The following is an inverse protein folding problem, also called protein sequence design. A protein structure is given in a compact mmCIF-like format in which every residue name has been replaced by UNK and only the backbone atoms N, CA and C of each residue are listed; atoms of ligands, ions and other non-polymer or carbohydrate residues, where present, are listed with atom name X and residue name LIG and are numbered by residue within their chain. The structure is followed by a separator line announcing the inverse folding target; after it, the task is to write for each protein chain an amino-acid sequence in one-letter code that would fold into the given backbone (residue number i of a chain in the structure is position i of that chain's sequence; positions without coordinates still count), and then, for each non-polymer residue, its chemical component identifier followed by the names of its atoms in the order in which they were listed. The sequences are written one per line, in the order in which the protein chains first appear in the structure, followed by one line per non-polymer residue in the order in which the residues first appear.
data_IF_996710040933
#
_entry.id   IF_996710040933
#
_cell.length_a   1.000
_cell.length_b   1.000
_cell.length_c   1.000
_cell.angle_alpha   90.00
_cell.angle_beta   90.00
_cell.angle_gamma   90.00
#
_symmetry.space_group_name_H-M   'P 1'
#
loop_
_entity.id
_entity.type
_entity.pdbx_description
1 polymer ?
#
# COMPACT_ATOMS: atom_id res chain seq x y z
N UNK A 1 -3.40 -23.06 26.21
CA UNK A 1 -2.26 -23.24 25.30
C UNK A 1 -3.20 -21.89 24.53
N UNK A 2 -2.43 -20.81 25.08
CA UNK A 2 -2.33 -19.50 23.65
C UNK A 2 -2.28 -19.94 22.42
N UNK A 3 -2.86 -20.08 21.73
CA UNK A 3 -2.88 -19.71 20.50
C UNK A 3 -1.25 -18.87 20.18
N UNK A 4 -0.61 -19.42 19.10
CA UNK A 4 0.46 -18.12 18.68
C UNK A 4 -0.33 -17.21 17.36
N UNK A 5 -0.27 -15.84 17.68
CA UNK A 5 -1.06 -15.21 16.28
C UNK A 5 0.04 -14.28 15.84
N UNK A 6 0.20 -14.66 14.65
CA UNK A 6 0.93 -13.35 13.64
C UNK A 6 -0.12 -12.94 12.72
N UNK A 7 0.45 -11.64 12.66
CA UNK A 7 0.11 -10.53 11.89
C UNK A 7 1.21 -10.21 10.51
N UNK A 8 0.53 -10.44 9.25
CA UNK A 8 1.22 -10.17 8.22
C UNK A 8 0.55 -8.77 8.08
N UNK A 9 1.06 -7.64 7.61
CA UNK A 9 0.56 -6.63 7.13
C UNK A 9 1.41 -5.70 5.98
N UNK A 10 0.51 -5.70 4.68
CA UNK A 10 1.44 -4.87 3.94
C UNK A 10 0.72 -3.41 3.43
N UNK A 11 1.26 -2.36 3.27
CA UNK A 11 0.95 -0.68 2.97
C UNK A 11 1.11 -0.17 2.07
N UNK A 12 0.40 -0.24 1.04
CA UNK A 12 0.64 0.98 0.24
C UNK A 12 0.22 2.57 0.00
N UNK A 13 1.16 3.04 0.33
CA UNK A 13 1.02 4.64 0.45
C UNK A 13 1.35 5.41 -0.22
N UNK A 14 0.62 6.35 -0.43
CA UNK A 14 0.52 7.73 -1.64
C UNK A 14 0.82 8.96 -0.84
N UNK A 15 2.13 9.36 -0.88
CA UNK A 15 2.00 11.11 -0.77
C UNK A 15 2.11 11.79 -1.81
N UNK A 16 1.47 12.68 -1.67
CA UNK A 16 1.04 13.98 -2.63
C UNK A 16 1.67 15.46 -2.14
N UNK A 17 2.49 16.17 -2.50
CA UNK A 17 2.65 17.36 -2.49
C UNK A 17 2.71 18.66 -3.69
N UNK A 18 1.62 18.86 -3.32
CA UNK A 18 1.34 20.30 -4.61
C UNK A 18 0.53 19.76 -5.26
N UNK A 19 -0.67 18.83 -5.01
CA UNK A 19 -1.43 18.15 -5.77
C UNK A 19 -0.50 16.69 -6.43
N UNK A 20 -0.41 16.67 -7.80
CA UNK A 20 -0.13 15.68 -8.13
C UNK A 20 1.57 15.77 -8.68
N UNK A 21 2.19 17.17 -8.17
CA UNK A 21 3.31 17.59 -9.16
C UNK A 21 4.01 16.32 -8.64
N UNK A 22 4.15 16.22 -7.28
CA UNK A 22 5.27 15.62 -6.67
C UNK A 22 4.37 14.24 -6.25
N UNK A 23 5.18 12.70 -6.05
CA UNK A 23 4.21 11.80 -5.90
C UNK A 23 5.05 10.80 -4.93
N UNK A 24 4.96 10.73 -3.79
CA UNK A 24 6.14 8.91 -3.60
C UNK A 24 5.34 8.21 -2.94
N UNK A 25 5.36 7.06 -3.83
CA UNK A 25 5.15 5.84 -3.55
C UNK A 25 5.99 5.37 -2.37
N UNK A 26 5.43 4.57 -1.24
CA UNK A 26 5.64 3.63 -0.02
C UNK A 26 5.00 2.15 -0.13
N UNK A 27 5.47 1.52 -0.28
CA UNK A 27 5.27 0.09 -0.24
C UNK A 27 5.74 -1.11 0.59
N UNK A 28 5.40 -1.25 2.32
CA UNK A 28 5.85 -1.36 3.19
C UNK A 28 5.28 -2.92 3.73
N UNK A 29 5.96 -3.82 4.23
CA UNK A 29 5.29 -4.84 4.96
C UNK A 29 5.90 -4.92 6.02
N UNK A 30 4.73 -5.70 6.97
CA UNK A 30 5.44 -5.01 8.36
C UNK A 30 4.67 -7.08 8.35
N UNK A 31 5.68 -6.99 9.63
CA UNK A 31 5.50 -8.66 10.49
C UNK A 31 5.24 -7.90 11.82
N UNK A 32 4.12 -8.80 12.46
CA UNK A 32 3.49 -8.13 13.44
C UNK A 32 3.23 -6.50 12.98
N UNK A 33 4.07 -6.02 14.00
CA UNK A 33 3.44 -4.37 14.26
C UNK A 33 5.61 -3.75 13.88
N UNK A 34 6.03 -4.90 13.37
CA UNK A 34 7.34 -4.35 12.89
C UNK A 34 7.67 -4.44 11.51
N UNK A 35 7.42 -2.83 10.86
CA UNK A 35 8.04 -2.69 9.21
C UNK A 35 9.62 -3.71 8.97
N UNK A 36 10.08 -4.67 8.56
CA UNK A 36 10.99 -5.57 7.97
C UNK A 36 11.38 -4.55 6.74
N UNK A 37 10.74 -4.36 5.77
CA UNK A 37 11.32 -4.30 4.51
C UNK A 37 10.43 -3.05 3.97
N UNK A 38 10.39 -2.25 2.97
CA UNK A 38 10.51 -1.30 1.80
C UNK A 38 10.34 -1.11 0.94
N UNK A 39 9.61 -0.36 -0.12
CA UNK A 39 10.24 -0.07 -1.21
C UNK A 39 9.56 1.25 -1.24
N UNK A 40 10.61 1.93 -1.35
CA UNK A 40 11.03 3.19 -1.67
C UNK A 40 10.58 4.31 -2.95
N UNK A 41 10.18 4.96 -3.95
CA UNK A 41 9.89 5.50 -4.77
C UNK A 41 11.36 6.64 -5.06
N UNK A 42 11.31 7.62 -4.23
CA UNK A 42 12.35 8.23 -4.16
C UNK A 42 13.76 7.61 -4.06
N UNK A 43 14.12 6.67 -4.22
CA UNK A 43 15.11 5.56 -4.20
C UNK A 43 15.24 4.30 -5.05
N UNK A 44 13.86 4.62 -5.50
CA UNK A 44 13.78 3.22 -6.60
C UNK A 44 13.79 1.61 -6.46
N UNK A 45 13.86 1.80 -4.82
CA UNK A 45 14.05 0.25 -5.04
C UNK A 45 13.83 -0.39 -3.06
N UNK A 46 14.15 -1.69 -2.92
CA UNK A 46 13.35 -1.87 -1.81
C UNK A 46 14.51 -1.62 -0.79
N UNK A 47 14.63 -1.28 0.23
CA UNK A 47 15.54 -0.75 1.52
C UNK A 47 14.26 -2.22 2.32
N UNK A 48 15.65 -2.68 3.20
CA UNK A 48 15.45 -3.52 4.83
C UNK A 48 15.43 -2.49 5.74
N UNK A 49 14.48 -2.61 6.55
CA UNK A 49 14.47 -1.68 7.88
C UNK A 49 14.91 -2.76 8.62
N UNK A 50 14.54 -4.04 9.15
CA UNK A 50 15.39 -4.66 10.03
C UNK A 50 16.31 -5.94 8.94
N UNK A 51 16.85 -6.39 9.88
CA UNK A 51 18.17 -7.65 9.44
C UNK A 51 17.06 -8.80 8.82
N UNK A 52 16.02 -8.91 9.40
CA UNK A 52 15.01 -9.77 8.51
C UNK A 52 15.12 -9.62 7.20
N UNK A 53 14.45 -8.40 6.57
CA UNK A 53 14.41 -7.73 5.44
C UNK A 53 15.45 -7.94 4.33
N UNK A 54 16.65 -8.19 4.96
CA UNK A 54 18.08 -8.10 4.33
C UNK A 54 17.55 -9.20 2.44
N UNK A 55 17.52 -10.12 2.99
CA UNK A 55 17.33 -11.20 2.16
C UNK A 55 16.09 -10.91 1.23
N UNK A 56 14.60 -9.99 1.55
CA UNK A 56 14.07 -9.96 0.65
C UNK A 56 14.30 -8.65 -0.09
N UNK A 57 15.31 -7.67 0.20
CA UNK A 57 15.23 -6.31 -0.42
C UNK A 57 16.25 -6.87 -1.57
N UNK A 58 17.07 -7.38 -1.10
CA UNK A 58 17.89 -7.79 -1.94
C UNK A 58 17.92 -8.77 -3.22
N UNK A 59 16.68 -10.03 -2.87
CA UNK A 59 16.28 -10.73 -3.79
C UNK A 59 15.63 -9.92 -4.78
N UNK A 60 14.58 -8.83 -4.32
CA UNK A 60 13.25 -7.93 -4.83
C UNK A 60 14.32 -6.53 -5.80
N UNK A 61 15.35 -6.32 -5.92
CA UNK A 61 16.40 -5.76 -6.02
C UNK A 61 17.08 -5.90 -7.56
N UNK A 62 16.97 -7.60 -7.00
CA UNK A 62 17.53 -8.32 -8.31
C UNK A 62 16.58 -8.58 -9.68
N UNK A 63 15.51 -8.88 -8.83
CA UNK A 63 14.28 -9.01 -9.88
C UNK A 63 14.01 -7.98 -10.41
N UNK A 64 14.23 -7.23 -11.93
CA UNK A 64 14.11 -6.08 -12.86
C UNK A 64 12.53 -6.01 -12.86
N UNK A 65 11.91 -7.26 -12.74
CA UNK A 65 10.45 -7.43 -13.43
C UNK A 65 9.27 -6.74 -11.69
N UNK A 66 9.92 -7.03 -10.59
CA UNK A 66 9.38 -6.71 -9.63
C UNK A 66 9.77 -5.29 -9.64
N UNK A 67 10.93 -4.58 -9.64
CA UNK A 67 11.40 -3.64 -9.43
C UNK A 67 10.54 -2.21 -10.00
N UNK A 68 10.97 -2.82 -11.45
CA UNK A 68 10.07 -2.02 -12.45
C UNK A 68 8.38 -1.51 -12.32
N UNK A 69 7.80 -3.00 -12.02
CA UNK A 69 6.09 -3.23 -11.33
C UNK A 69 6.34 -1.70 -10.22
N UNK A 70 6.97 -2.07 -9.32
CA UNK A 70 7.01 -0.82 -8.09
C UNK A 70 7.34 0.65 -8.72
N UNK A 71 7.88 0.86 -9.17
CA UNK A 71 8.31 1.97 -9.93
C UNK A 71 7.33 2.49 -10.59
N UNK A 72 6.75 1.78 -11.44
CA UNK A 72 5.57 1.87 -11.88
C UNK A 72 4.18 2.42 -11.25
N UNK A 73 4.12 2.14 -10.16
CA UNK A 73 3.08 2.31 -9.18
C UNK A 73 2.60 3.44 -8.36
N UNK A 74 3.80 4.25 -9.14
CA UNK A 74 3.75 6.11 -8.68
C UNK A 74 2.64 6.45 -9.73
N UNK A 75 3.06 6.00 -10.99
CA UNK A 75 1.53 6.64 -12.04
C UNK A 75 0.73 5.46 -11.95
N UNK A 76 0.52 4.38 -11.90
CA UNK A 76 -0.17 3.47 -12.87
C UNK A 76 -1.21 3.13 -11.21
N UNK A 77 -0.67 3.13 -9.84
CA UNK A 77 -1.75 3.44 -8.67
C UNK A 77 -1.89 5.18 -7.97
N UNK A 78 -0.61 5.53 -7.63
CA UNK A 78 -1.07 6.72 -7.11
C UNK A 78 -1.88 7.67 -7.96
N UNK A 79 -1.24 8.35 -9.09
CA UNK A 79 -1.78 9.21 -10.15
C UNK A 79 -3.26 8.67 -10.32
N UNK A 80 -3.06 7.87 -10.88
CA UNK A 80 -4.71 7.41 -11.26
C UNK A 80 -5.52 7.39 -10.19
N UNK A 81 -5.36 6.72 -8.74
CA UNK A 81 -5.92 6.74 -7.56
C UNK A 81 -6.73 8.07 -7.38
N UNK A 82 -5.76 9.13 -7.20
CA UNK A 82 -5.73 10.31 -7.08
C UNK A 82 -6.67 11.19 -7.89
N UNK A 83 -6.59 10.99 -8.84
CA UNK A 83 -7.54 11.65 -10.35
C UNK A 83 -8.40 10.93 -10.00
N UNK A 84 -9.12 9.52 -9.82
CA UNK A 84 -10.34 8.76 -9.68
C UNK A 84 -10.59 9.26 -8.14
N UNK A 85 -10.16 9.80 -7.31
CA UNK A 85 -10.48 10.18 -5.75
C UNK A 85 -11.57 11.49 -6.05
N UNK A 86 -10.78 12.73 -6.75
CA UNK A 86 -10.18 14.08 -7.04
C UNK A 86 -11.57 14.21 -8.09
N UNK A 87 -11.77 13.08 -8.60
CA UNK A 87 -13.20 13.11 -9.37
C UNK A 87 -14.46 12.87 -8.97
N UNK A 88 -14.40 11.96 -7.92
CA UNK A 88 -15.68 11.36 -7.26
C UNK A 88 -15.63 12.55 -6.13
N UNK A 89 -14.36 13.36 -5.20
CA UNK A 89 -14.62 14.60 -4.81
C UNK A 89 -15.17 15.60 -5.32
N UNK A 90 -15.31 16.16 -6.28
CA UNK A 90 -15.56 17.27 -7.38
C UNK A 90 -17.01 16.93 -7.70
N UNK A 91 -17.72 15.37 -7.88
CA UNK A 91 -18.45 14.67 -8.34
C UNK A 91 -19.44 14.46 -6.94
N UNK A 92 -18.89 15.02 -5.93
CA UNK A 92 -19.33 14.96 -4.14
C UNK A 92 -19.94 16.56 -4.07
N UNK A 93 -19.18 17.44 -4.36
CA UNK A 93 -19.37 18.93 -4.06
C UNK A 93 -20.50 19.47 -5.11
N UNK A 94 -20.75 18.91 -6.37
CA UNK A 94 -21.69 19.10 -7.87
C UNK A 94 -22.87 18.77 -6.74
N UNK A 95 -22.72 17.31 -6.46
CA UNK A 95 -23.99 16.92 -5.59
C UNK A 95 -24.47 17.86 -4.25
N UNK A 96 -23.37 18.17 -3.84
CA UNK A 96 -23.80 19.36 -2.40
C UNK A 96 -24.52 20.41 -3.01
N UNK A 97 -24.82 20.63 -4.16
CA UNK A 97 -25.14 22.01 -4.55
C UNK A 97 -26.50 21.48 -4.97
N UNK A 98 -26.98 20.20 -5.43
CA UNK A 98 -28.18 19.83 -6.14
C UNK A 98 -28.96 18.62 -5.10
N UNK A 99 -29.51 19.01 -3.89
CA UNK A 99 -29.79 18.14 -2.96
C UNK A 99 -31.37 17.52 -3.86
N UNK A 100 -31.78 16.34 -4.34
CA UNK A 100 -32.61 15.52 -4.93
C UNK A 100 -32.20 13.94 -4.61
N UNK A 101 -32.43 13.74 -3.90
CA UNK A 101 -32.16 12.24 -3.25
C UNK A 101 -32.44 10.91 -4.25
N UNK A 102 -31.03 9.94 -3.76
CA UNK A 102 -31.74 8.54 -3.89
C UNK A 102 -29.71 7.60 -3.29
N UNK A 103 -30.45 7.01 -2.57
CA UNK A 103 -29.25 6.11 -2.03
C UNK A 103 -29.10 4.95 -2.95
N UNK A 104 -28.08 4.83 -3.22
CA UNK A 104 -27.74 3.42 -3.32
C UNK A 104 -26.05 3.59 -3.33
N UNK A 105 -25.66 2.27 -3.31
CA UNK A 105 -24.21 1.90 -2.65
C UNK A 105 -23.60 1.11 -4.45
N UNK A 106 -22.59 0.73 -4.48
CA UNK A 106 -21.57 0.46 -5.80
C UNK A 106 -20.64 1.12 -6.67
N UNK A 107 -19.62 0.80 -6.76
CA UNK A 107 -18.66 -0.04 -6.32
C UNK A 107 -17.37 0.40 -7.52
N UNK A 108 -16.61 -0.37 -6.88
CA UNK A 108 -15.40 -1.15 -7.45
C UNK A 108 -14.96 -2.22 -6.69
N UNK A 109 -14.54 -3.44 -7.26
CA UNK A 109 -15.05 -4.54 -7.50
C UNK A 109 -12.90 -5.21 -6.39
N UNK A 110 -12.71 -4.88 -5.39
CA UNK A 110 -11.81 -4.83 -4.48
C UNK A 110 -11.87 -4.72 -2.63
N UNK A 111 -11.40 -5.64 -2.32
CA UNK A 111 -11.75 -5.21 -0.72
C UNK A 111 -10.60 -4.14 -0.48
N UNK A 112 -10.83 -3.05 -0.74
CA UNK A 112 -9.70 -1.87 0.02
C UNK A 112 -10.37 -1.12 1.04
N UNK A 113 -9.88 -1.11 2.13
CA UNK A 113 -10.24 -0.23 3.44
C UNK A 113 -9.03 0.84 3.06
N UNK A 114 -9.68 1.73 1.73
CA UNK A 114 -8.47 2.92 1.99
C UNK A 114 -9.10 4.38 2.94
N UNK A 115 -7.68 4.64 3.34
CA UNK A 115 -7.69 5.85 4.00
C UNK A 115 -7.44 7.22 3.86
N UNK A 116 -8.77 7.93 3.22
CA UNK A 116 -8.18 9.23 2.97
C UNK A 116 -8.17 10.07 3.75
N UNK A 117 -6.79 10.33 3.80
CA UNK A 117 -6.49 11.65 5.53
C UNK A 117 -5.92 12.70 4.28
N UNK A 118 -6.68 14.19 4.48
CA UNK A 118 -6.37 15.35 3.69
C UNK A 118 -6.09 16.32 5.22
N UNK A 119 -4.72 16.66 5.03
CA UNK A 119 -3.92 17.79 5.61
C UNK A 119 -3.41 18.86 5.08
N UNK A 120 -3.97 19.74 5.09
CA UNK A 120 -3.99 20.87 4.36
C UNK A 120 -3.88 20.96 3.04
N UNK A 121 -2.37 21.32 2.09
CA UNK A 121 -2.53 21.21 0.26
C UNK A 121 -2.45 19.89 -0.25
N UNK A 122 -1.18 19.07 1.20
CA UNK A 122 -0.96 17.65 0.81
C UNK A 122 -2.00 17.06 1.35
N UNK A 123 -1.97 15.51 0.14
CA UNK A 123 -3.18 14.48 0.42
C UNK A 123 -1.79 13.24 0.51
N UNK A 124 -2.76 12.19 1.58
CA UNK A 124 -1.75 11.27 1.91
C UNK A 124 -2.95 9.93 1.98
N UNK A 125 -2.74 8.75 1.08
CA UNK A 125 -3.50 7.91 0.54
C UNK A 125 -2.85 6.64 1.17
N UNK A 126 -3.46 6.13 2.16
CA UNK A 126 -3.60 4.65 2.58
C UNK A 126 -4.33 3.56 2.21
N UNK A 127 -3.67 2.82 1.77
CA UNK A 127 -3.72 1.14 1.38
C UNK A 127 -3.78 0.18 2.55
N UNK A 128 -4.26 -0.39 2.81
CA UNK A 128 -3.73 -1.43 4.00
C UNK A 128 -4.35 -2.83 3.69
N UNK A 129 -3.24 -4.00 3.27
CA UNK A 129 -4.14 -5.15 3.26
C UNK A 129 -3.42 -5.83 4.54
N UNK A 130 -4.48 -6.16 5.28
CA UNK A 130 -4.25 -7.46 6.66
C UNK A 130 -4.43 -9.09 6.15
N UNK A 131 -2.97 -9.24 5.42
CA UNK A 131 -3.11 -10.88 6.00
C UNK A 131 -2.91 -12.03 6.89
N UNK A 132 -3.96 -11.70 7.77
CA UNK A 132 -4.47 -12.55 9.06
C UNK A 132 -3.49 -13.82 9.14
N UNK A 133 -3.29 -14.34 7.94
CA UNK A 133 -2.66 -16.18 7.72
C UNK A 133 -1.88 -15.72 6.67
N UNK A 134 -0.54 -14.85 6.24
CA UNK A 134 0.06 -15.14 5.50
C UNK A 134 0.90 -16.34 5.70
N UNK A 135 1.02 -16.93 6.97
CA UNK A 135 0.97 -18.12 6.87
C UNK A 135 0.26 -20.07 7.82
N UNK A 136 -0.37 -19.91 8.28
CA UNK A 136 -0.12 -21.56 7.59
C UNK A 136 0.79 -22.05 5.72
N UNK A 137 0.85 -20.63 4.93
CA UNK A 137 1.29 -20.22 3.78
C UNK A 137 2.95 -20.45 3.25
N UNK A 138 3.55 -20.73 4.51
CA UNK A 138 5.13 -21.70 4.05
C UNK A 138 5.45 -22.38 4.87
N UNK A 139 3.97 -22.50 6.21
CA UNK A 139 4.51 -24.35 7.22
C UNK A 139 5.44 -23.78 8.01
N UNK A 140 6.12 -23.68 8.91
CA UNK A 140 7.22 -25.15 9.12
C UNK A 140 7.92 -25.17 7.82
N UNK A 141 8.19 -24.22 6.94
CA UNK A 141 9.81 -23.50 6.83
C UNK A 141 10.64 -22.80 7.35
N UNK A 142 11.51 -23.76 8.48
CA UNK A 142 11.44 -25.29 8.81
C UNK A 142 12.39 -25.68 7.60
N UNK A 143 13.17 -25.25 6.73
CA UNK A 143 14.45 -24.37 6.74
C UNK A 143 14.57 -23.88 8.55
N UNK A 144 15.12 -24.85 9.24
CA UNK A 144 15.66 -26.38 9.72
C UNK A 144 16.09 -26.90 8.46
N UNK A 145 16.08 -26.66 6.90
CA UNK A 145 16.80 -26.57 5.90
C UNK A 145 18.26 -25.65 5.88
N UNK A 146 19.00 -26.02 6.74
CA UNK A 146 20.17 -25.87 6.84
C UNK A 146 20.80 -24.25 7.04
N UNK A 147 20.85 -24.16 8.70
CA UNK A 147 22.41 -23.41 9.12
C UNK A 147 22.19 -23.70 10.40
#
# INVERSE_FOLDING_TARGET
LLAAHFLYQEKAECLFLNGTQRVRYLYRQFYDRQEYVRFDSDLGKFVAITAFGEADADKWNREKQILQYKKAEVDSFCRQNYETGSYEAAKREERLIGRRGESWGGGSLLPWEGEYQKTGVDRFCRYNYEVLSYEAAKREERVFGRR
#
